data_IF_153335129720
#
_entry.id   IF_153335129720
#
_cell.length_a   1.000
_cell.length_b   1.000
_cell.length_c   1.000
_cell.angle_alpha   90.00
_cell.angle_beta   90.00
_cell.angle_gamma   90.00
#
_symmetry.space_group_name_H-M   'P 1'
#
loop_
_entity.id
_entity.type
_entity.pdbx_description
1 polymer ?
#
# COMPACT_ATOMS: atom_id res chain seq x y z
N UNK A 1 11.76 4.57 8.91
CA UNK A 1 11.55 6.09 8.06
C UNK A 1 9.97 5.91 8.69
N UNK A 2 9.07 4.57 8.24
CA UNK A 2 8.08 4.83 8.41
C UNK A 2 7.13 4.74 9.90
N UNK A 3 7.88 3.51 10.74
CA UNK A 3 7.68 3.77 12.42
C UNK A 3 7.85 5.32 12.96
N UNK A 4 8.81 5.80 12.62
CA UNK A 4 9.09 7.41 13.23
C UNK A 4 8.11 8.17 12.88
N UNK A 5 7.45 8.06 11.86
CA UNK A 5 6.30 9.02 11.09
C UNK A 5 4.94 8.51 12.06
N UNK A 6 4.45 7.68 12.10
CA UNK A 6 3.84 6.75 12.83
C UNK A 6 3.56 7.10 14.29
N UNK A 7 4.70 7.04 14.75
CA UNK A 7 5.07 7.29 16.38
C UNK A 7 5.17 8.86 16.71
N UNK A 8 5.67 9.74 15.65
CA UNK A 8 5.16 11.16 15.86
C UNK A 8 4.26 11.19 16.11
N UNK A 9 3.15 10.54 15.35
CA UNK A 9 1.55 10.97 15.04
C UNK A 9 1.19 10.78 16.28
N UNK A 10 1.32 9.03 17.20
CA UNK A 10 1.07 8.97 17.96
C UNK A 10 1.20 9.75 18.99
N UNK A 11 2.54 10.58 18.96
CA UNK A 11 3.40 11.16 20.48
C UNK A 11 2.32 12.66 20.46
N UNK A 12 2.13 13.23 19.13
CA UNK A 12 1.50 14.26 19.03
C UNK A 12 -0.72 13.94 19.68
N UNK A 13 -0.59 13.11 19.24
CA UNK A 13 -2.47 12.84 19.58
C UNK A 13 -2.12 12.68 21.29
N UNK A 14 -0.80 11.74 22.16
CA UNK A 14 -0.97 11.69 23.10
C UNK A 14 -1.00 13.47 23.95
N UNK A 15 -0.07 14.15 23.45
CA UNK A 15 0.11 15.15 23.60
C UNK A 15 -1.32 16.21 24.15
N UNK A 16 -2.00 15.76 23.05
CA UNK A 16 -3.43 16.43 23.47
C UNK A 16 -4.46 15.61 24.07
N UNK A 17 -4.21 14.65 24.97
CA UNK A 17 -4.77 14.26 26.01
C UNK A 17 -5.40 12.72 25.52
N UNK A 18 -5.55 12.43 24.50
CA UNK A 18 -5.67 11.35 24.09
C UNK A 18 -4.90 10.20 23.86
N UNK A 19 -5.09 8.62 24.22
CA UNK A 19 -4.69 7.74 24.56
C UNK A 19 -5.25 6.60 23.52
N UNK A 20 -6.06 6.66 23.38
CA UNK A 20 -6.95 5.54 22.88
C UNK A 20 -7.38 5.33 21.24
N UNK A 21 -6.50 6.81 20.42
CA UNK A 21 -7.09 6.81 19.07
C UNK A 21 -5.63 5.74 18.05
N UNK A 22 -6.37 4.72 17.37
CA UNK A 22 -5.51 3.93 16.25
C UNK A 22 -5.18 4.86 15.33
N UNK A 23 -4.05 5.06 15.16
CA UNK A 23 -3.54 5.65 13.58
C UNK A 23 -3.42 4.34 12.25
N UNK A 24 -4.08 4.84 11.17
CA UNK A 24 -3.87 4.19 10.24
C UNK A 24 -3.19 5.04 9.06
N UNK A 25 -2.29 4.31 8.26
CA UNK A 25 -1.73 4.87 7.40
C UNK A 25 -2.51 5.05 5.57
N UNK A 26 -3.21 6.37 5.81
CA UNK A 26 -3.93 6.41 4.25
C UNK A 26 -3.33 6.52 3.45
N UNK A 27 -2.09 6.80 2.80
CA UNK A 27 -1.00 6.49 2.19
C UNK A 27 0.08 6.54 2.12
N UNK A 28 1.04 5.73 1.87
CA UNK A 28 2.29 5.56 1.63
C UNK A 28 2.93 4.70 0.32
N UNK A 29 4.01 4.79 0.11
CA UNK A 29 4.13 4.83 -1.39
C UNK A 29 5.85 4.89 -2.15
N UNK A 30 6.33 4.53 -3.09
CA UNK A 30 7.31 5.13 -3.25
C UNK A 30 7.52 4.84 -5.22
N UNK A 31 8.23 6.36 -5.74
CA UNK A 31 7.94 6.24 -6.64
C UNK A 31 9.11 5.02 -7.84
N UNK A 32 8.81 5.04 -9.11
CA UNK A 32 9.62 4.31 -9.77
C UNK A 32 10.14 4.80 -10.71
N UNK A 33 9.76 5.66 -10.85
CA UNK A 33 10.28 7.02 -12.22
C UNK A 33 10.36 8.06 -11.70
N UNK A 34 11.38 8.98 -11.85
CA UNK A 34 10.94 10.60 -11.63
C UNK A 34 12.01 11.63 -12.56
N UNK A 35 11.99 12.98 -12.18
CA UNK A 35 12.94 13.97 -12.80
C UNK A 35 14.38 13.88 -13.17
N UNK A 36 15.03 14.34 -13.55
CA UNK A 36 16.68 14.38 -13.57
C UNK A 36 17.48 14.23 -12.04
N UNK A 37 16.35 15.33 -11.24
CA UNK A 37 16.65 15.66 -9.93
C UNK A 37 16.36 15.02 -8.68
N UNK A 38 15.07 13.72 -9.45
CA UNK A 38 14.49 12.82 -8.20
C UNK A 38 15.55 11.48 -8.08
N UNK A 39 16.78 11.76 -7.88
CA UNK A 39 17.46 9.95 -8.56
C UNK A 39 17.20 8.99 -7.23
N UNK A 40 16.50 9.25 -6.23
CA UNK A 40 15.82 8.24 -5.16
C UNK A 40 14.58 7.73 -6.29
N UNK A 41 13.68 7.97 -6.88
CA UNK A 41 12.79 7.26 -8.22
C UNK A 41 13.02 6.63 -9.23
N UNK A 42 13.51 5.21 -8.30
CA UNK A 42 14.18 4.20 -9.40
C UNK A 42 12.82 3.12 -9.30
N UNK A 43 13.03 1.74 -10.05
CA UNK A 43 11.93 0.74 -10.31
C UNK A 43 12.53 -0.12 -8.55
N UNK A 44 14.10 0.06 -8.59
CA UNK A 44 14.35 -0.95 -7.65
C UNK A 44 14.20 -0.41 -6.39
N UNK A 45 14.06 0.34 -5.94
CA UNK A 45 14.26 1.79 -4.70
C UNK A 45 12.39 1.25 -4.69
N UNK A 46 11.58 1.79 -5.55
CA UNK A 46 10.45 1.36 -5.32
C UNK A 46 9.72 0.01 -4.87
N UNK A 47 10.37 -1.09 -5.77
CA UNK A 47 10.34 -2.59 -5.13
C UNK A 47 11.16 -2.57 -3.71
N UNK A 48 11.66 -2.22 -3.50
CA UNK A 48 12.73 -2.22 -1.93
C UNK A 48 11.84 -1.97 -1.40
N UNK A 49 11.01 -0.52 -1.68
CA UNK A 49 9.99 0.19 -0.49
C UNK A 49 9.11 -0.42 -0.03
N UNK A 50 8.21 -1.19 -1.25
CA UNK A 50 6.83 -1.41 -1.14
C UNK A 50 6.82 -2.85 -0.73
N UNK A 51 7.80 -3.61 -1.21
CA UNK A 51 8.09 -4.98 -0.85
C UNK A 51 8.47 -5.42 0.58
N UNK A 52 9.22 -4.10 0.54
CA UNK A 52 9.67 -4.60 2.78
C UNK A 52 8.34 -3.72 3.48
N UNK A 53 7.57 -2.85 2.63
CA UNK A 53 5.90 -2.61 3.30
C UNK A 53 4.97 -3.89 3.56
N UNK A 54 5.26 -4.45 2.64
CA UNK A 54 4.00 -5.77 2.66
C UNK A 54 4.36 -6.83 3.34
N UNK A 55 5.51 -6.93 3.57
CA UNK A 55 6.79 -7.98 4.35
C UNK A 55 6.42 -7.43 5.75
N UNK A 56 6.04 -6.04 6.42
CA UNK A 56 6.04 -5.66 7.46
C UNK A 56 4.00 -5.70 7.79
N UNK A 57 3.65 -5.98 7.14
CA UNK A 57 2.02 -5.74 7.14
C UNK A 57 1.86 -7.39 7.32
N UNK A 58 2.31 -8.16 6.39
CA UNK A 58 2.39 -9.83 6.75
C UNK A 58 2.61 -10.66 8.04
N UNK A 59 3.68 -9.47 8.61
CA UNK A 59 4.08 -9.74 9.55
C UNK A 59 3.76 -9.17 10.96
N UNK A 60 2.21 -8.59 10.54
CA UNK A 60 1.90 -8.10 11.73
C UNK A 60 2.19 -7.21 12.46
N UNK A 61 3.61 -6.49 12.61
CA UNK A 61 4.53 -5.78 12.95
C UNK A 61 3.62 -4.59 13.64
N UNK A 62 3.95 -4.48 14.94
CA UNK A 62 3.72 -2.69 15.25
C UNK A 62 4.83 -2.11 14.95
N UNK A 63 4.65 -0.83 15.42
CA UNK A 63 6.05 0.56 15.85
C UNK A 63 6.01 0.19 17.23
N UNK A 64 7.51 0.69 17.25
CA UNK A 64 8.23 0.73 18.63
C UNK A 64 7.37 1.45 19.95
N UNK A 65 6.53 2.69 19.52
CA UNK A 65 5.70 3.38 20.75
C UNK A 65 4.21 2.56 20.73
N UNK A 66 3.80 1.55 19.78
CA UNK A 66 2.97 0.62 19.92
C UNK A 66 3.31 -0.99 19.33
N UNK A 67 3.81 -1.62 19.62
CA UNK A 67 4.39 -2.70 19.32
C UNK A 67 3.35 -3.78 19.42
N UNK A 68 2.04 -4.09 19.80
CA UNK A 68 0.65 -4.94 20.03
C UNK A 68 -0.10 -3.97 19.13
N UNK A 69 -0.34 -2.73 18.35
CA UNK A 69 -0.91 -2.91 17.59
C UNK A 69 -0.15 -2.88 15.52
N UNK A 70 -1.33 -3.66 14.85
CA UNK A 70 0.09 -3.89 13.89
C UNK A 70 -0.33 -2.53 13.15
N UNK A 71 0.69 -2.23 12.01
CA UNK A 71 0.43 -1.39 11.13
C UNK A 71 -0.82 -1.35 10.49
N UNK A 72 -1.72 -0.71 10.23
CA UNK A 72 -3.09 -0.77 9.09
C UNK A 72 -2.50 0.10 7.84
N UNK A 73 -2.18 0.00 6.82
CA UNK A 73 -1.76 1.01 5.68
C UNK A 73 -2.13 0.94 4.32
N UNK A 74 -2.48 1.47 3.03
CA UNK A 74 -3.24 1.94 2.10
C UNK A 74 -1.94 2.14 1.45
N UNK A 75 -1.45 1.23 0.59
CA UNK A 75 -0.10 1.67 -0.53
C UNK A 75 -0.49 2.13 -1.42
N UNK A 76 0.09 3.53 -1.73
CA UNK A 76 -0.03 4.70 -2.93
C UNK A 76 1.20 4.46 -3.90
N UNK A 77 0.33 3.72 -5.12
CA UNK A 77 -0.95 3.60 -5.63
C UNK A 77 -1.18 2.65 -6.80
N UNK A 78 -2.30 1.73 -6.86
CA UNK A 78 -2.30 0.91 -7.42
C UNK A 78 -1.77 1.08 -8.86
N UNK A 79 -1.81 2.01 -9.34
CA UNK A 79 -1.74 2.50 -11.02
C UNK A 79 -0.99 3.73 -10.83
N UNK A 80 0.06 3.65 -12.17
CA UNK A 80 0.46 5.14 -12.69
C UNK A 80 -0.54 5.47 -12.89
N UNK A 81 -0.68 6.96 -12.43
CA UNK A 81 -1.76 8.27 -13.24
C UNK A 81 -1.43 8.90 -14.20
N UNK A 82 -1.14 9.28 -15.15
CA UNK A 82 -0.60 9.64 -16.36
C UNK A 82 -1.08 10.98 -16.01
N UNK A 83 -2.34 11.72 -15.38
CA UNK A 83 -2.85 13.00 -15.31
C UNK A 83 -2.49 13.59 -14.24
N UNK A 84 -1.89 13.23 -13.25
CA UNK A 84 -1.44 13.60 -11.63
C UNK A 84 0.12 15.08 -12.12
N UNK A 85 -0.76 16.37 -11.53
CA UNK A 85 0.12 17.48 -11.87
C UNK A 85 1.25 17.18 -11.00
N UNK A 86 2.25 18.17 -11.70
CA UNK A 86 3.63 18.27 -10.63
C UNK A 86 5.02 17.74 -11.54
N UNK A 87 5.65 17.09 -10.42
CA UNK A 87 6.97 16.54 -10.93
C UNK A 87 6.84 14.89 -11.33
N UNK A 88 7.62 14.45 -12.33
CA UNK A 88 7.67 13.40 -12.87
C UNK A 88 7.16 12.04 -12.42
N UNK A 89 7.76 12.01 -10.52
CA UNK A 89 7.63 11.28 -9.89
C UNK A 89 6.30 10.85 -9.67
N UNK A 90 5.39 12.15 -9.29
CA UNK A 90 3.66 11.64 -9.05
C UNK A 90 3.29 10.96 -10.16
N UNK A 91 3.58 11.26 -11.04
CA UNK A 91 2.91 9.54 -12.23
C UNK A 91 3.15 8.30 -11.89
N UNK A 92 4.21 7.69 -11.33
CA UNK A 92 5.11 6.89 -11.02
C UNK A 92 4.99 6.52 -9.95
N UNK A 93 4.17 6.72 -9.04
CA UNK A 93 3.62 6.12 -7.97
C UNK A 93 3.33 4.32 -7.90
N UNK A 94 2.79 3.73 -9.13
CA UNK A 94 1.68 2.78 -9.05
C UNK A 94 2.36 1.83 -9.08
N UNK A 95 1.76 0.23 -8.34
CA UNK A 95 2.53 -1.09 -8.51
C UNK A 95 2.25 -1.75 -10.38
N UNK A 96 1.08 -1.21 -10.52
CA UNK A 96 1.23 -1.36 -11.68
C UNK A 96 0.84 -0.45 -12.98
N UNK A 97 1.24 -0.90 -14.12
CA UNK A 97 1.05 -0.02 -15.45
C UNK A 97 -0.65 0.24 -15.61
N UNK A 98 -1.13 1.20 -15.97
CA UNK A 98 -2.95 1.12 -16.70
C UNK A 98 -3.41 -0.29 -17.43
N UNK A 99 -2.44 -0.52 -18.25
CA UNK A 99 -3.00 -1.96 -18.99
C UNK A 99 -2.50 -3.20 -18.39
N UNK A 100 -2.37 -3.08 -16.69
CA UNK A 100 -2.83 -4.00 -15.74
C UNK A 100 -1.20 -4.90 -15.42
N UNK A 101 -0.19 -4.48 -16.36
CA UNK A 101 1.59 -5.06 -15.80
C UNK A 101 2.12 -4.51 -14.80
N UNK A 102 2.92 -5.16 -14.14
CA UNK A 102 3.62 -4.83 -13.34
C UNK A 102 4.78 -3.73 -13.51
N UNK A 103 4.65 -2.98 -12.76
CA UNK A 103 6.27 -1.86 -13.16
C UNK A 103 6.97 -2.05 -12.67
N UNK A 104 7.00 -3.38 -11.23
CA UNK A 104 8.19 -3.67 -10.92
C UNK A 104 7.37 -5.47 -10.03
N UNK A 105 8.51 -6.15 -9.65
CA UNK A 105 7.78 -7.73 -9.19
C UNK A 105 7.56 -7.44 -7.84
N UNK A 106 6.96 -7.38 -6.87
CA UNK A 106 6.42 -7.00 -5.65
C UNK A 106 6.32 -8.47 -5.58
N UNK A 107 6.16 -9.37 -5.89
CA UNK A 107 5.30 -11.33 -5.54
C UNK A 107 3.82 -11.31 -5.41
N UNK A 108 3.38 -10.39 -6.27
CA UNK A 108 1.82 -11.00 -5.75
C UNK A 108 1.46 -10.85 -6.94
N UNK A 109 2.16 -11.60 -7.96
CA UNK A 109 1.37 -11.92 -9.59
C UNK A 109 1.02 -13.21 -9.26
N UNK A 110 0.32 -14.26 -8.24
CA UNK A 110 -0.83 -15.05 -8.26
C UNK A 110 -2.11 -14.51 -7.37
N UNK A 111 -2.46 -12.74 -7.20
CA UNK A 111 -3.51 -12.66 -6.30
C UNK A 111 -4.33 -11.99 -7.07
N UNK A 112 -3.65 -10.88 -7.79
CA UNK A 112 -4.28 -10.03 -8.78
C UNK A 112 -5.45 -10.15 -9.95
N UNK A 113 -4.95 -11.88 -10.54
CA UNK A 113 -5.38 -12.34 -11.98
C UNK A 113 -6.35 -13.17 -12.30
N UNK A 114 -6.35 -13.67 -10.65
CA UNK A 114 -7.44 -14.84 -10.53
C UNK A 114 -8.76 -14.45 -10.98
N UNK A 115 -8.89 -13.01 -11.09
CA UNK A 115 -10.40 -12.63 -11.83
C UNK A 115 -10.75 -13.27 -13.32
N UNK A 116 -9.96 -14.12 -14.01
CA UNK A 116 -10.91 -15.03 -15.00
C UNK A 116 -11.07 -16.37 -14.94
N UNK A 117 -12.56 -16.11 -14.68
CA UNK A 117 -13.26 -17.30 -14.50
C UNK A 117 -12.75 -18.77 -13.83
N UNK A 118 -14.02 -18.64 -12.31
CA UNK A 118 -14.35 -20.13 -11.67
C UNK A 118 -14.92 -20.14 -11.94
N UNK A 119 -16.23 -20.88 -12.58
CA UNK A 119 -17.21 -21.22 -12.65
C UNK A 119 -16.87 -22.82 -12.32
N UNK A 120 -17.25 -22.74 -11.39
CA UNK A 120 -17.37 -24.21 -10.49
C UNK A 120 -16.10 -25.72 -10.25
N UNK A 121 -16.00 -25.64 -9.07
CA UNK A 121 -16.02 -26.73 -8.22
C UNK A 121 -14.89 -26.80 -7.02
N UNK A 122 -15.66 -27.25 -5.77
CA UNK A 122 -14.90 -26.81 -4.81
C UNK A 122 -13.48 -27.77 -4.54
N UNK A 123 -12.40 -26.87 -3.68
CA UNK A 123 -11.07 -27.30 -3.25
C UNK A 123 -10.52 -26.76 -2.13
N UNK A 124 -10.82 -27.03 -0.92
CA UNK A 124 -10.03 -26.04 0.02
C UNK A 124 -8.72 -26.39 -0.11
N UNK A 125 -8.16 -25.43 0.19
CA UNK A 125 -7.02 -24.89 0.18
C UNK A 125 -6.47 -23.98 0.95
N UNK A 126 -5.99 -24.14 2.48
CA UNK A 126 -5.69 -22.82 3.42
C UNK A 126 -3.99 -22.70 3.13
N UNK A 127 -3.65 -22.00 2.18
CA UNK A 127 -2.96 -21.21 2.75
C UNK A 127 -3.30 -19.67 2.63
N UNK A 128 -2.33 -18.94 3.67
CA UNK A 128 -2.59 -17.56 4.05
C UNK A 128 -2.86 -16.02 2.65
N UNK A 129 -4.42 -16.28 2.74
CA UNK A 129 -4.90 -14.93 2.00
C UNK A 129 -4.56 -13.88 2.48
N UNK A 130 -4.07 -13.30 1.05
CA UNK A 130 -3.21 -12.18 0.74
C UNK A 130 -4.49 -11.30 0.50
N UNK A 131 -5.92 -10.84 1.24
CA UNK A 131 -7.10 -9.79 0.73
C UNK A 131 -6.38 -8.53 0.48
N UNK A 132 -6.28 -8.04 -0.35
CA UNK A 132 -6.08 -6.63 -0.90
C UNK A 132 -7.57 -6.21 -0.26
N UNK A 133 -7.73 -5.90 0.54
CA UNK A 133 -9.42 -5.38 0.49
C UNK A 133 -9.36 -3.38 -0.29
N UNK A 134 -9.94 -4.07 -1.82
CA UNK A 134 -9.68 -2.80 -3.08
C UNK A 134 -11.47 -2.76 -2.10
N UNK A 135 -11.72 -1.67 -1.14
CA UNK A 135 -12.79 -1.04 -0.95
C UNK A 135 -13.59 -0.19 -2.04
N UNK A 136 -14.10 -1.10 -3.16
CA UNK A 136 -15.03 -0.22 -3.61
C UNK A 136 -16.14 0.18 -2.66
N UNK A 137 -16.48 1.98 -2.96
CA UNK A 137 -17.31 2.42 -2.31
C UNK A 137 -18.41 2.14 -3.35
N UNK A 138 -19.58 1.62 -2.65
CA UNK A 138 -20.73 1.55 -3.15
C UNK A 138 -21.13 2.72 -3.02
N UNK A 139 -21.69 3.76 -3.89
CA UNK A 139 -22.27 4.92 -3.95
C UNK A 139 -23.99 4.69 -3.92
N UNK A 140 -24.86 4.45 -2.58
CA UNK A 140 -25.85 4.71 -2.46
C UNK A 140 -26.82 6.07 -3.16
N UNK A 141 -27.23 5.71 -4.35
CA UNK A 141 -28.07 6.95 -4.50
C UNK A 141 -29.14 6.90 -3.82
N UNK A 142 -29.52 7.11 -2.88
CA UNK A 142 -30.73 7.28 -2.56
C UNK A 142 -30.99 8.71 -2.26
N UNK A 143 -31.83 9.18 -3.09
CA UNK A 143 -32.60 10.31 -3.43
C UNK A 143 -34.09 10.53 -3.17
#
# INVERSE_FOLDING_TARGET
>A
MLYAQIDAVYAAIKAIGYTNVEVKVSETGWPSNGDSNEIGATPQNAKLYNGNLLRRIEEKQGTPAKPLVPIDVYVFALFNEDLKPGPASERNYGLYYPNGSPVYNIGLQGFVFQFSCMYSHKLDFYLGAFKIMIRTREYSSEA
#
